data_IF_147968036166
#
_entry.id   IF_147968036166
#
_cell.length_a   1.000
_cell.length_b   1.000
_cell.length_c   1.000
_cell.angle_alpha   90.00
_cell.angle_beta   90.00
_cell.angle_gamma   90.00
#
_symmetry.space_group_name_H-M   'P 1'
#
loop_
_entity.id
_entity.type
_entity.pdbx_description
1 polymer ?
#
# COMPACT_ATOMS: atom_id res chain seq x y z
N UNK A 1 -29.87 -13.77 2.98
CA UNK A 1 -28.88 -14.22 4.40
C UNK A 1 -27.45 -14.64 4.03
N UNK A 2 -27.29 -15.24 3.00
CA UNK A 2 -26.15 -15.47 2.73
C UNK A 2 -24.75 -14.22 2.74
N UNK A 3 -25.09 -13.11 1.96
CA UNK A 3 -24.34 -11.78 1.80
C UNK A 3 -24.45 -10.91 3.18
N UNK A 4 -25.41 -11.67 3.90
CA UNK A 4 -25.11 -10.22 5.13
C UNK A 4 -23.90 -11.22 6.29
N UNK A 5 -23.64 -12.56 6.09
CA UNK A 5 -22.37 -13.39 7.06
C UNK A 5 -21.28 -12.38 6.66
N UNK A 6 -21.48 -12.68 5.10
CA UNK A 6 -19.78 -12.43 4.55
C UNK A 6 -19.36 -10.97 4.66
N UNK A 7 -20.36 -9.71 4.42
CA UNK A 7 -20.05 -8.42 5.48
C UNK A 7 -19.47 -8.42 6.37
N UNK A 8 -20.14 -9.08 7.38
CA UNK A 8 -19.80 -9.40 9.14
C UNK A 8 -18.69 -9.57 9.34
N UNK A 9 -17.97 -10.93 8.58
CA UNK A 9 -16.99 -11.72 8.97
C UNK A 9 -15.98 -11.22 8.25
N UNK A 10 -16.22 -10.26 6.73
CA UNK A 10 -15.29 -8.92 6.14
C UNK A 10 -14.65 -7.97 7.11
N UNK A 11 -15.91 -7.30 7.66
CA UNK A 11 -15.33 -5.80 8.97
C UNK A 11 -15.24 -6.66 10.49
N UNK A 12 -15.55 -7.38 11.06
CA UNK A 12 -14.88 -7.98 11.94
C UNK A 12 -13.49 -8.33 11.83
N UNK A 13 -13.00 -9.60 10.83
CA UNK A 13 -11.78 -9.83 10.04
C UNK A 13 -10.74 -8.54 9.93
N UNK A 14 -11.22 -7.35 9.53
CA UNK A 14 -10.20 -5.98 8.57
C UNK A 14 -10.21 -5.30 10.09
N UNK A 15 -11.02 -5.31 11.15
CA UNK A 15 -10.95 -4.58 12.56
C UNK A 15 -9.96 -5.83 13.00
N UNK A 16 -9.75 -6.71 13.11
CA UNK A 16 -8.77 -7.58 14.12
C UNK A 16 -7.37 -7.27 13.36
N UNK A 17 -7.48 -7.24 12.12
CA UNK A 17 -6.10 -7.21 11.76
C UNK A 17 -5.44 -5.51 11.95
N UNK A 18 -6.88 -4.62 11.91
CA UNK A 18 -6.00 -3.38 12.03
C UNK A 18 -5.63 -2.98 13.52
N UNK A 19 -6.19 -3.70 14.66
CA UNK A 19 -6.03 -3.88 16.13
C UNK A 19 -4.25 -4.28 15.66
N UNK A 20 -4.38 -5.61 15.21
CA UNK A 20 -2.99 -6.14 15.34
C UNK A 20 -2.11 -4.94 14.07
N UNK A 21 -1.98 -4.69 13.26
CA UNK A 21 -1.17 -3.88 12.56
C UNK A 21 -0.85 -2.41 13.58
N UNK A 22 -2.19 -1.89 14.02
CA UNK A 22 -1.51 -0.39 14.98
C UNK A 22 -0.89 -1.16 16.09
N UNK A 23 -1.02 -2.16 16.67
CA UNK A 23 0.38 -3.09 17.69
C UNK A 23 1.59 -2.67 17.08
N UNK A 24 1.71 -3.40 15.66
CA UNK A 24 2.85 -3.58 14.90
C UNK A 24 3.59 -1.85 15.09
N UNK A 25 2.86 -0.89 14.46
CA UNK A 25 2.75 0.16 14.32
C UNK A 25 3.60 1.15 15.31
N UNK A 26 3.25 1.05 16.80
CA UNK A 26 2.91 1.43 17.69
C UNK A 26 4.09 1.07 18.56
N UNK A 27 4.69 -0.52 18.95
CA UNK A 27 5.42 -1.03 19.84
C UNK A 27 6.85 -0.72 18.77
N UNK A 28 6.82 -1.33 17.64
CA UNK A 28 8.16 -0.92 16.57
C UNK A 28 8.53 0.25 15.90
N UNK A 29 9.77 0.24 15.95
CA UNK A 29 10.74 2.01 15.67
C UNK A 29 10.87 1.06 13.86
N UNK A 30 10.20 2.04 13.14
CA UNK A 30 10.54 2.69 12.14
C UNK A 30 12.49 3.44 11.66
N UNK A 31 13.32 2.26 11.61
CA UNK A 31 14.67 2.35 11.40
C UNK A 31 15.05 2.64 10.16
N UNK A 32 14.76 2.89 9.29
CA UNK A 32 15.12 2.97 7.68
C UNK A 32 16.51 3.20 7.30
N UNK A 33 17.07 1.86 7.08
CA UNK A 33 18.55 2.03 6.78
C UNK A 33 18.90 0.94 5.55
N UNK A 34 18.91 1.55 4.36
CA UNK A 34 19.12 0.48 3.03
C UNK A 34 20.11 -0.09 3.60
N UNK A 35 20.74 -1.22 3.26
CA UNK A 35 22.27 -1.68 3.12
C UNK A 35 22.70 -2.45 2.04
N UNK A 36 23.76 -2.61 1.07
CA UNK A 36 24.30 -3.36 0.15
C UNK A 36 26.25 -3.37 0.96
N UNK A 37 26.49 -4.88 -0.05
CA UNK A 37 27.27 -5.63 0.46
C UNK A 37 28.37 -5.04 -0.60
N UNK A 38 29.16 -4.16 0.03
CA UNK A 38 30.51 -3.26 -0.98
C UNK A 38 31.44 -4.64 -1.68
N UNK A 39 32.38 -3.90 -2.13
CA UNK A 39 33.53 -5.25 -2.68
C UNK A 39 34.60 -6.13 -1.62
N UNK A 40 34.32 -5.42 -0.47
CA UNK A 40 34.91 -6.09 0.76
C UNK A 40 34.27 -7.04 1.87
N UNK A 41 32.67 -7.33 1.18
CA UNK A 41 32.25 -7.53 2.20
C UNK A 41 31.11 -7.21 3.42
N UNK A 42 31.16 -6.04 3.80
CA UNK A 42 30.78 -5.52 4.79
C UNK A 42 29.34 -4.23 4.46
N UNK A 43 28.94 -4.61 5.05
CA UNK A 43 27.37 -3.68 5.02
C UNK A 43 27.25 -2.16 4.76
N UNK A 44 27.53 -1.64 3.57
CA UNK A 44 27.28 -0.13 3.74
C UNK A 44 26.07 0.00 3.55
N UNK A 45 25.93 1.53 3.75
CA UNK A 45 24.40 1.98 4.01
C UNK A 45 24.66 2.93 2.58
N UNK A 46 23.38 2.41 1.96
CA UNK A 46 23.01 3.29 0.96
C UNK A 46 22.08 4.05 0.70
N UNK A 47 21.10 4.04 1.46
CA UNK A 47 19.91 5.24 1.79
C UNK A 47 19.56 5.19 3.32
N UNK A 48 18.78 6.20 3.34
CA UNK A 48 18.77 6.50 4.74
C UNK A 48 17.12 7.26 5.23
N UNK A 49 16.12 6.47 6.03
CA UNK A 49 14.95 6.70 5.97
C UNK A 49 14.88 7.35 7.31
N UNK A 50 13.37 7.65 7.47
CA UNK A 50 13.07 8.07 9.31
C UNK A 50 13.65 8.30 10.51
N UNK A 51 13.64 7.37 11.32
CA UNK A 51 14.70 7.21 12.44
C UNK A 51 16.26 7.61 12.23
N UNK A 52 17.05 6.93 11.03
CA UNK A 52 18.22 6.45 11.25
C UNK A 52 18.81 8.12 10.32
N UNK A 53 17.95 8.32 9.26
CA UNK A 53 18.16 10.16 9.03
C UNK A 53 18.37 11.02 9.90
N UNK A 54 17.88 10.81 10.86
CA UNK A 54 17.87 11.86 11.76
C UNK A 54 19.19 11.62 12.90
N UNK A 55 19.46 10.66 12.65
CA UNK A 55 21.01 10.04 13.78
C UNK A 55 22.33 9.90 13.24
N UNK A 56 22.67 11.05 12.61
CA UNK A 56 23.57 11.13 12.26
C UNK A 56 24.25 10.27 11.45
N UNK A 57 24.26 9.11 11.22
CA UNK A 57 24.52 7.90 10.23
C UNK A 57 24.29 8.91 8.43
N UNK A 58 25.31 8.63 7.95
CA UNK A 58 25.26 8.26 6.33
C UNK A 58 25.69 7.96 5.50
N UNK A 59 25.20 7.73 3.88
CA UNK A 59 25.75 7.09 2.98
C UNK A 59 27.03 6.58 3.15
N UNK A 60 27.50 5.65 2.74
CA UNK A 60 28.97 5.28 2.88
C UNK A 60 29.46 4.71 4.28
N UNK A 61 28.67 4.89 5.24
CA UNK A 61 28.98 4.32 6.30
C UNK A 61 28.63 3.17 6.55
N UNK A 62 29.68 2.15 7.57
CA UNK A 62 29.34 1.02 7.37
C UNK A 62 29.01 0.07 8.70
N UNK A 63 27.92 -0.68 8.59
CA UNK A 63 27.06 -1.20 9.88
C UNK A 63 28.28 -2.70 10.28
N UNK A 64 28.63 -2.61 11.00
CA UNK A 64 29.45 -3.42 12.07
C UNK A 64 28.69 -4.63 12.69
N UNK A 65 27.91 -4.29 13.50
CA UNK A 65 27.22 -5.06 14.65
C UNK A 65 25.44 -4.46 14.55
N UNK A 66 24.27 -5.61 14.83
CA UNK A 66 23.63 -4.86 15.25
C UNK A 66 22.78 -6.42 15.95
N UNK A 67 22.60 -5.94 17.45
CA UNK A 67 22.27 -6.07 18.55
C UNK A 67 23.32 -7.21 19.25
N UNK A 68 24.72 -6.41 18.94
CA UNK A 68 25.49 -7.20 19.21
C UNK A 68 26.14 -8.59 18.43
N UNK A 69 25.22 -8.71 17.42
CA UNK A 69 25.41 -9.58 16.70
C UNK A 69 26.02 -9.34 15.01
N UNK A 70 27.16 -10.20 14.37
CA UNK A 70 27.39 -9.48 13.07
C UNK A 70 26.31 -8.92 12.21
N UNK A 71 26.66 -7.96 11.85
CA UNK A 71 25.20 -7.39 10.72
C UNK A 71 24.69 -7.58 9.95
N UNK A 72 26.17 -8.79 9.30
CA UNK A 72 25.60 -9.93 8.42
C UNK A 72 24.68 -10.93 8.10
N UNK A 73 24.65 -11.13 9.47
CA UNK A 73 23.79 -12.26 10.44
C UNK A 73 22.28 -12.11 10.55
N UNK A 74 21.91 -10.47 10.58
CA UNK A 74 20.69 -9.92 10.77
C UNK A 74 19.31 -9.83 9.68
N UNK A 75 18.51 -11.00 10.49
CA UNK A 75 17.25 -10.90 9.36
C UNK A 75 16.96 -10.72 8.50
N UNK A 76 16.43 -9.52 8.92
CA UNK A 76 16.31 -8.06 8.26
C UNK A 76 16.88 -7.58 6.89
N UNK A 77 18.47 -7.87 7.17
CA UNK A 77 19.44 -7.23 6.16
C UNK A 77 19.69 -8.44 5.09
N UNK A 78 19.51 -10.12 5.88
CA UNK A 78 19.59 -11.21 4.50
C UNK A 78 18.39 -10.71 3.78
N UNK A 79 17.06 -10.50 4.59
CA UNK A 79 15.68 -11.04 3.83
C UNK A 79 15.26 -9.16 3.08
N UNK A 80 15.57 -8.48 3.53
CA UNK A 80 15.03 -7.25 2.58
C UNK A 80 15.99 -6.22 2.53
N UNK A 81 17.25 -6.39 2.74
CA UNK A 81 18.39 -5.29 2.92
C UNK A 81 18.38 -4.12 2.90
N UNK A 82 17.45 -4.14 4.65
CA UNK A 82 17.47 -3.30 5.52
C UNK A 82 17.88 -3.71 6.80
N UNK A 83 18.16 -2.41 7.63
CA UNK A 83 18.14 -2.39 9.08
C UNK A 83 17.39 -2.05 10.02
N UNK A 84 16.45 -3.25 10.06
CA UNK A 84 14.85 -2.65 10.23
C UNK A 84 14.96 -3.36 11.99
N UNK A 85 13.75 -3.33 13.09
CA UNK A 85 13.85 -4.06 13.96
C UNK A 85 15.39 -4.43 14.82
N UNK A 86 16.37 -3.37 15.12
CA UNK A 86 17.45 -3.64 16.08
C UNK A 86 17.10 -2.71 17.54
N UNK A 87 17.59 -3.51 18.39
CA UNK A 87 17.60 -2.66 19.70
C UNK A 87 18.87 -1.51 19.65
N UNK A 88 20.20 -2.32 19.13
CA UNK A 88 21.25 -1.29 18.82
C UNK A 88 22.13 -1.83 17.34
N UNK A 89 22.79 -0.72 17.13
CA UNK A 89 23.30 -0.81 15.98
C UNK A 89 24.98 -0.20 15.88
N UNK A 90 25.85 -0.65 16.11
CA UNK A 90 27.31 -0.13 16.07
C UNK A 90 27.58 0.10 13.73
N UNK A 91 27.97 1.37 14.14
CA UNK A 91 28.39 1.78 12.71
C UNK A 91 29.73 2.23 13.22
N UNK A 92 30.74 2.06 12.08
CA UNK A 92 32.03 2.73 11.44
C UNK A 92 31.70 3.57 10.55
N UNK A 93 32.61 5.16 10.87
CA UNK A 93 32.65 6.46 10.19
C UNK A 93 33.31 5.88 9.11
N UNK A 94 33.77 6.70 8.38
CA UNK A 94 34.80 6.92 7.17
C UNK A 94 36.16 7.21 8.21
N UNK A 95 35.85 8.11 9.22
CA UNK A 95 37.37 8.25 10.10
C UNK A 95 37.77 7.47 11.07
N UNK A 96 37.72 6.27 10.48
CA UNK A 96 37.36 5.37 11.98
C UNK A 96 37.04 5.33 13.01
N UNK A 97 35.47 6.27 13.37
CA UNK A 97 35.26 6.24 14.54
C UNK A 97 34.27 5.61 14.65
N UNK A 98 33.57 5.12 15.73
CA UNK A 98 32.55 4.11 15.66
C UNK A 98 31.40 5.13 16.58
N UNK A 99 30.28 4.56 16.27
CA UNK A 99 28.99 5.22 16.84
C UNK A 99 28.39 4.20 17.25
N UNK A 100 27.80 3.99 18.29
CA UNK A 100 26.79 2.94 19.23
C UNK A 100 25.41 3.48 18.99
N UNK A 101 24.63 3.54 18.13
CA UNK A 101 23.12 4.15 18.54
C UNK A 101 22.04 3.01 18.64
N UNK A 102 21.13 3.44 19.58
CA UNK A 102 20.19 2.34 20.07
C UNK A 102 18.65 3.11 19.63
N UNK A 103 17.94 2.53 18.70
CA UNK A 103 16.68 3.25 18.15
C UNK A 103 15.67 3.47 19.19
N UNK A 104 14.99 4.52 19.06
CA UNK A 104 14.61 5.47 20.25
C UNK A 104 13.16 4.02 20.41
N UNK A 105 12.21 3.92 20.88
CA UNK A 105 11.01 3.15 20.93
C UNK A 105 9.94 4.02 20.97
N UNK A 106 10.15 5.45 21.56
CA UNK A 106 9.15 6.34 21.61
C UNK A 106 9.11 6.89 20.01
N UNK A 107 8.33 7.11 19.32
CA UNK A 107 7.09 7.56 18.44
C UNK A 107 7.62 9.28 18.67
N UNK A 108 8.27 10.10 17.86
CA UNK A 108 8.05 10.71 17.64
C UNK A 108 6.83 11.87 17.16
N UNK A 109 6.13 12.90 17.48
CA UNK A 109 5.21 13.21 17.46
C UNK A 109 4.48 13.12 15.62
N UNK A 110 5.89 13.99 15.29
CA UNK A 110 5.50 13.73 13.72
C UNK A 110 5.39 12.57 13.38
N UNK A 111 6.49 11.35 13.51
CA UNK A 111 6.03 9.98 13.25
C UNK A 111 4.55 9.55 13.63
N UNK A 112 4.73 9.73 14.69
CA UNK A 112 3.46 8.93 15.10
C UNK A 112 2.26 9.80 14.38
N UNK A 113 1.99 11.02 13.65
CA UNK A 113 0.91 11.52 13.02
C UNK A 113 1.24 10.77 11.61
N UNK A 114 2.14 11.06 10.76
CA UNK A 114 2.03 10.41 9.73
C UNK A 114 2.25 8.89 9.50
N UNK A 115 2.80 7.56 10.29
CA UNK A 115 2.71 6.51 10.24
C UNK A 115 1.49 6.05 11.01
N UNK A 116 0.98 6.53 11.84
CA UNK A 116 -0.37 6.04 12.58
C UNK A 116 -1.26 6.68 12.55
N UNK A 117 -1.89 7.76 12.71
CA UNK A 117 -2.97 8.55 13.06
C UNK A 117 -3.10 8.57 11.70
N UNK A 118 -2.95 9.19 10.59
CA UNK A 118 -3.37 9.44 9.28
C UNK A 118 -3.64 7.76 8.98
N UNK A 119 -3.11 7.12 8.75
CA UNK A 119 -3.49 5.75 8.29
C UNK A 119 -4.99 5.02 9.32
N UNK A 120 -4.65 5.34 10.48
CA UNK A 120 -5.68 4.49 11.05
C UNK A 120 -6.68 5.43 10.76
N UNK A 121 -6.78 6.87 10.73
CA UNK A 121 -7.53 7.28 10.59
C UNK A 121 -8.65 7.03 8.97
N UNK A 122 -8.22 6.66 8.45
CA UNK A 122 -8.31 6.24 7.50
C UNK A 122 -9.19 5.07 7.17
N UNK A 123 -8.19 4.11 7.79
CA UNK A 123 -9.03 2.51 7.90
C UNK A 123 -10.05 2.56 8.60
N UNK A 124 -10.28 3.87 9.87
CA UNK A 124 -11.61 4.08 10.43
C UNK A 124 -13.03 4.59 9.71
N UNK A 125 -12.15 5.34 8.64
CA UNK A 125 -13.16 5.74 7.64
C UNK A 125 -13.52 4.63 6.50
N UNK A 126 -13.14 4.23 6.53
CA UNK A 126 -13.12 3.07 5.34
C UNK A 126 -14.10 1.42 6.12
N UNK A 127 -13.52 1.59 7.29
CA UNK A 127 -15.10 0.76 8.28
C UNK A 127 -16.03 1.13 8.32
N UNK A 128 -16.24 2.68 8.27
CA UNK A 128 -17.57 3.42 8.61
C UNK A 128 -17.85 2.90 7.52
N UNK A 129 -17.43 3.47 6.50
CA UNK A 129 -18.26 3.71 5.06
C UNK A 129 -18.78 1.94 4.34
N UNK A 130 -17.44 0.96 4.79
CA UNK A 130 -18.17 -0.48 4.77
C UNK A 130 -19.30 -0.98 5.58
N UNK A 131 -19.81 -0.34 7.02
CA UNK A 131 -20.74 -0.55 7.56
C UNK A 131 -21.90 0.03 7.28
N UNK A 132 -22.17 1.71 6.47
CA UNK A 132 -23.35 2.38 6.13
C UNK A 132 -23.47 1.76 5.12
N UNK A 133 -22.95 0.98 3.95
CA UNK A 133 -23.09 0.28 2.72
C UNK A 133 -23.73 -1.08 3.15
N UNK A 134 -23.00 -1.74 4.17
CA UNK A 134 -24.24 -3.13 4.72
C UNK A 134 -25.67 -2.27 5.43
N UNK A 135 -25.50 -1.51 5.91
CA UNK A 135 -26.78 -1.23 6.64
C UNK A 135 -27.99 -0.85 5.43
N UNK A 136 -27.19 -0.09 4.67
CA UNK A 136 -28.29 0.47 3.13
C UNK A 136 -28.52 -0.36 2.07
N UNK A 137 -27.73 -1.19 1.84
CA UNK A 137 -27.52 -2.01 0.65
C UNK A 137 -26.81 -3.46 0.62
N UNK A 138 -26.94 -3.87 1.93
CA UNK A 138 -26.08 -5.68 1.86
C UNK A 138 -26.72 -6.69 0.92
N UNK A 139 -27.66 -6.40 0.19
CA UNK A 139 -28.61 -7.39 -0.71
C UNK A 139 -27.54 -7.35 -2.17
N UNK A 140 -27.39 -5.72 -2.61
CA UNK A 140 -26.64 -5.96 -3.58
C UNK A 140 -25.11 -6.63 -3.84
N UNK A 141 -24.84 -6.92 -5.00
CA UNK A 141 -23.37 -7.67 -5.51
C UNK A 141 -22.77 -6.32 -5.49
N UNK A 142 -22.96 -5.63 -6.08
CA UNK A 142 -22.08 -4.04 -5.88
C UNK A 142 -21.97 -3.72 -4.97
N UNK A 143 -22.36 -3.61 -3.86
CA UNK A 143 -22.18 -2.83 -2.42
C UNK A 143 -21.41 -4.04 -1.81
N UNK A 144 -21.03 -5.37 -2.06
CA UNK A 144 -20.34 -6.44 -2.03
C UNK A 144 -18.52 -5.87 -1.85
N UNK A 145 -18.59 -5.68 -3.19
CA UNK A 145 -17.10 -5.71 -3.97
C UNK A 145 -17.21 -4.25 -3.49
N UNK A 146 -17.63 -3.26 -3.05
CA UNK A 146 -17.22 -1.91 -2.53
C UNK A 146 -16.73 -1.93 -1.20
N UNK A 147 -17.45 -2.91 -0.55
CA UNK A 147 -16.83 -2.85 1.07
C UNK A 147 -15.20 -3.55 0.74
N UNK A 148 -15.32 -4.70 -0.06
CA UNK A 148 -14.43 -5.20 -0.09
C UNK A 148 -13.62 -4.53 -0.62
N UNK A 149 -12.99 -3.27 -1.80
CA UNK A 149 -12.62 -2.26 -2.08
C UNK A 149 -12.01 -1.65 -0.87
N UNK A 150 -13.29 -1.27 -0.39
CA UNK A 150 -12.90 -0.36 0.98
C UNK A 150 -11.97 -0.60 2.57
N UNK A 151 -12.59 -1.73 2.35
CA UNK A 151 -11.46 -2.75 3.57
C UNK A 151 -9.76 -3.30 3.11
N UNK A 152 -10.08 -3.55 1.95
CA UNK A 152 -8.83 -3.84 1.48
C UNK A 152 -7.78 -2.55 1.24
N UNK A 153 -8.52 -1.47 1.01
CA UNK A 153 -7.69 -0.17 0.46
C UNK A 153 -7.40 -0.06 1.75
N UNK A 154 -8.23 0.18 2.74
CA UNK A 154 -8.08 0.91 4.56
C UNK A 154 -6.39 0.06 5.07
N UNK A 155 -7.09 -1.07 4.90
CA UNK A 155 -5.63 -1.87 5.12
C UNK A 155 -4.44 -2.12 4.93
N UNK A 156 -4.53 -2.01 3.46
CA UNK A 156 -3.12 -1.12 2.66
C UNK A 156 -2.37 -0.33 3.13
N UNK A 157 -2.76 0.70 3.34
CA UNK A 157 -2.44 1.91 3.29
C UNK A 157 -2.08 1.69 4.95
N UNK A 158 -2.77 1.20 5.88
CA UNK A 158 -2.17 0.59 7.90
C UNK A 158 -0.97 0.05 7.30
N UNK A 159 -1.41 -0.80 6.62
CA UNK A 159 -0.60 -2.15 6.67
C UNK A 159 1.06 -1.94 5.91
N UNK A 160 1.11 -0.41 4.75
CA UNK A 160 2.17 -0.10 4.36
C UNK A 160 3.18 0.29 5.61
N UNK A 161 2.67 0.85 6.48
CA UNK A 161 3.75 1.21 8.20
C UNK A 161 4.36 0.08 8.80
N UNK A 162 3.37 -1.06 8.42
CA UNK A 162 3.78 -2.22 9.75
C UNK A 162 4.80 -2.76 8.38
N UNK A 163 4.53 -2.73 7.42
CA UNK A 163 5.52 -3.60 6.15
C UNK A 163 7.23 -2.66 6.34
N UNK A 164 6.71 -1.16 6.33
CA UNK A 164 8.38 -0.70 6.84
C UNK A 164 9.14 -1.34 7.87
N UNK A 165 8.52 -1.36 8.86
CA UNK A 165 9.18 -2.29 10.34
C UNK A 165 9.33 -3.95 9.92
N UNK A 166 9.57 -4.28 8.65
CA UNK A 166 9.74 -5.32 8.42
C UNK A 166 8.81 -6.39 8.81
N UNK A 167 7.80 -6.33 9.25
CA UNK A 167 6.45 -6.73 9.45
C UNK A 167 5.98 -8.18 8.41
N UNK A 168 5.86 -9.13 8.42
CA UNK A 168 5.25 -10.17 7.47
C UNK A 168 3.88 -10.12 6.96
N UNK A 169 2.64 -10.21 7.99
CA UNK A 169 2.00 -10.25 7.82
C UNK A 169 1.37 -8.47 6.88
N UNK A 170 2.00 -7.20 7.74
CA UNK A 170 1.75 -6.32 7.22
C UNK A 170 2.75 -5.95 5.54
N UNK A 171 3.58 -6.65 5.04
CA UNK A 171 3.74 -7.01 3.93
C UNK A 171 3.19 -7.69 2.89
N UNK A 172 2.14 -8.75 3.46
CA UNK A 172 1.18 -9.72 2.68
C UNK A 172 0.03 -8.98 2.27
N UNK A 173 -0.51 -7.56 3.20
CA UNK A 173 -1.93 -7.35 3.24
C UNK A 173 -1.81 -5.94 2.57
N UNK A 174 -0.16 -5.39 2.32
CA UNK A 174 0.12 -4.19 1.55
C UNK A 174 0.11 -4.53 0.21
N UNK A 175 0.78 -6.10 -0.41
CA UNK A 175 0.95 -6.64 -1.45
C UNK A 175 -0.65 -6.84 -2.21
N UNK A 176 -1.17 -7.72 -1.32
CA UNK A 176 -2.60 -7.55 -2.05
C UNK A 176 -3.36 -6.43 -2.00
N UNK A 177 -3.49 -5.75 -1.22
CA UNK A 177 -3.88 -4.11 -1.23
C UNK A 177 -3.44 -3.54 -2.19
N UNK A 178 -2.48 -2.76 -2.97
CA UNK A 178 -1.97 -2.49 -3.98
C UNK A 178 -2.42 -3.33 -5.02
N UNK A 179 -2.07 -4.92 -5.70
CA UNK A 179 -2.38 -5.75 -6.29
C UNK A 179 -3.77 -5.62 -6.93
N UNK A 180 -4.67 -5.83 -5.94
CA UNK A 180 -6.23 -5.94 -6.54
C UNK A 180 -6.97 -5.21 -6.72
N UNK A 181 -6.28 -3.15 -5.71
CA UNK A 181 -7.29 -2.18 -5.47
C UNK A 181 -7.86 -1.44 -6.80
N UNK A 182 -7.15 -1.78 -7.99
CA UNK A 182 -7.28 -1.15 -9.05
C UNK A 182 -8.61 -1.79 -9.74
N UNK A 183 -8.40 -3.43 -9.60
CA UNK A 183 -9.39 -4.42 -10.27
C UNK A 183 -10.46 -4.41 -9.81
N UNK A 184 -10.57 -4.18 -8.68
CA UNK A 184 -11.92 -4.35 -7.64
C UNK A 184 -12.88 -2.95 -7.67
N UNK A 185 -12.04 -2.19 -7.98
CA UNK A 185 -12.34 -0.75 -8.21
C UNK A 185 -13.28 -0.99 -9.37
N UNK A 186 -12.43 -1.15 -10.56
CA UNK A 186 -13.10 -1.23 -12.20
C UNK A 186 -13.83 -2.42 -11.98
N UNK A 187 -13.89 -3.42 -11.03
CA UNK A 187 -15.10 -4.12 -11.48
C UNK A 187 -16.14 -3.88 -9.91
N UNK A 188 -16.14 -2.93 -9.32
CA UNK A 188 -17.45 -2.45 -9.06
C UNK A 188 -17.92 -1.52 -10.04
N UNK A 189 -17.44 -0.76 -10.28
CA UNK A 189 -17.86 0.38 -11.48
C UNK A 189 -18.05 -0.22 -12.69
N UNK A 190 -17.97 -1.84 -13.23
CA UNK A 190 -18.36 -2.51 -14.43
C UNK A 190 -19.84 -2.98 -13.81
N UNK A 191 -20.09 -3.73 -12.11
CA UNK A 191 -21.46 -4.13 -11.90
C UNK A 191 -22.19 -2.85 -11.80
N UNK A 192 -22.18 -2.02 -11.27
CA UNK A 192 -22.56 -0.48 -11.35
C UNK A 192 -23.16 0.03 -12.64
N UNK A 193 -22.16 -0.04 -13.39
CA UNK A 193 -23.04 0.40 -14.67
C UNK A 193 -23.75 -0.64 -15.58
N UNK A 194 -23.33 -2.03 -15.29
CA UNK A 194 -24.22 -2.69 -15.94
C UNK A 194 -26.12 -2.91 -15.47
N UNK A 195 -26.35 -1.98 -13.73
CA UNK A 195 -27.44 -2.07 -13.81
C UNK A 195 -28.42 -0.72 -14.26
N UNK A 196 -27.43 -0.02 -14.86
CA UNK A 196 -27.84 1.88 -15.76
C UNK A 196 -27.78 0.95 -17.29
N UNK A 197 -27.88 -0.21 -17.82
CA UNK A 197 -27.60 -0.75 -18.95
C UNK A 197 -26.59 -0.13 -20.25
N UNK A 198 -25.67 0.69 -19.09
CA UNK A 198 -24.40 1.23 -19.39
C UNK A 198 -23.12 0.07 -19.52
N UNK A 199 -22.36 0.15 -21.07
CA UNK A 199 -21.71 -1.09 -21.23
C UNK A 199 -20.10 -0.43 -21.00
N UNK A 200 -19.57 -0.43 -20.18
CA UNK A 200 -18.91 -0.26 -19.60
C UNK A 200 -17.28 -0.77 -20.02
N UNK A 201 -17.01 -2.14 -19.60
CA UNK A 201 -16.01 -2.77 -19.93
C UNK A 201 -16.58 -4.44 -20.52
N UNK A 202 -16.18 -5.26 -21.27
CA UNK A 202 -16.50 -6.79 -21.56
C UNK A 202 -16.16 -7.67 -20.00
N UNK A 203 -17.00 -8.24 -19.64
CA UNK A 203 -16.72 -9.04 -18.56
C UNK A 203 -15.80 -10.19 -18.60
N UNK A 204 -14.93 -10.52 -20.12
CA UNK A 204 -13.82 -11.25 -19.93
C UNK A 204 -12.70 -10.75 -19.34
N UNK A 205 -12.54 -9.31 -19.52
CA UNK A 205 -11.61 -9.13 -19.09
C UNK A 205 -11.00 -8.64 -17.54
N UNK A 206 -12.13 -9.11 -16.47
CA UNK A 206 -11.95 -9.56 -15.75
C UNK A 206 -10.94 -10.99 -14.78
N UNK A 207 -11.30 -11.87 -16.15
CA UNK A 207 -10.46 -13.37 -15.49
C UNK A 207 -9.08 -13.10 -15.85
N UNK A 208 -8.67 -12.65 -16.78
CA UNK A 208 -7.25 -12.48 -16.84
C UNK A 208 -6.39 -11.83 -16.02
N UNK A 209 -7.41 -10.68 -15.88
CA UNK A 209 -6.42 -9.47 -15.29
C UNK A 209 -6.60 -9.95 -13.73
N UNK A 210 -7.47 -10.65 -12.93
CA UNK A 210 -7.88 -11.39 -11.64
C UNK A 210 -6.77 -12.71 -11.61
N UNK A 211 -6.81 -13.04 -12.70
CA UNK A 211 -5.59 -14.47 -12.83
C UNK A 211 -4.21 -13.63 -12.57
N UNK A 212 -3.46 -13.01 -13.45
CA UNK A 212 -2.40 -11.89 -13.17
C UNK A 212 -2.19 -11.03 -11.96
N UNK A 213 -2.81 -11.27 -11.57
CA UNK A 213 -2.72 -10.01 -10.10
C UNK A 213 -2.68 -11.13 -9.26
N UNK A 214 -3.73 -11.89 -9.14
CA UNK A 214 -3.47 -13.41 -8.36
C UNK A 214 -2.05 -14.12 -8.41
N UNK A 215 -1.52 -14.39 -9.36
CA UNK A 215 -0.33 -15.10 -10.02
C UNK A 215 0.91 -13.92 -9.09
N UNK A 216 0.78 -12.89 -9.86
CA UNK A 216 2.04 -12.22 -8.76
C UNK A 216 1.82 -12.23 -7.54
N UNK A 217 0.22 -12.23 -6.89
CA UNK A 217 0.26 -11.79 -5.37
C UNK A 217 1.22 -13.04 -4.79
N UNK A 218 0.57 -14.45 -5.40
CA UNK A 218 1.10 -15.80 -4.77
C UNK A 218 2.48 -16.08 -4.89
N UNK A 219 3.24 -15.63 -6.01
CA UNK A 219 4.57 -15.40 -6.34
C UNK A 219 5.46 -14.61 -4.94
N UNK A 220 4.36 -13.60 -4.72
CA UNK A 220 5.35 -12.73 -3.44
C UNK A 220 5.07 -13.00 -2.27
N UNK A 221 4.17 -13.63 -2.36
CA UNK A 221 3.86 -14.55 -0.88
C UNK A 221 4.61 -15.33 -0.66
N UNK A 222 5.02 -16.18 -1.73
CA UNK A 222 5.88 -17.59 -1.36
C UNK A 222 7.15 -16.80 -0.81
N UNK A 223 7.62 -15.72 -2.13
CA UNK A 223 9.21 -15.01 -1.50
C UNK A 223 9.23 -14.26 -0.05
N UNK A 224 7.79 -13.96 0.48
CA UNK A 224 8.06 -13.35 1.67
C UNK A 224 8.32 -14.33 2.83
N UNK A 225 8.07 -15.64 2.29
CA UNK A 225 8.02 -16.48 3.44
C UNK A 225 9.84 -17.31 3.72
N UNK A 226 9.99 -17.55 2.25
CA UNK A 226 11.08 -18.13 1.87
C UNK A 226 12.58 -17.17 1.34
N UNK A 227 13.40 -17.29 2.76
CA UNK A 227 14.43 -16.10 2.58
C UNK A 227 15.29 -16.48 0.99
N UNK A 228 15.10 -15.75 0.31
CA UNK A 228 16.15 -15.73 -1.27
C UNK A 228 16.52 -14.49 -1.32
N UNK A 229 16.86 -13.74 -0.06
CA UNK A 229 17.84 -12.83 -0.46
C UNK A 229 17.90 -11.32 -1.49
N UNK A 230 18.70 -11.17 -2.23
CA UNK A 230 18.72 -10.12 -3.69
C UNK A 230 17.25 -10.20 -4.58
N UNK A 231 16.65 -11.74 -4.52
CA UNK A 231 15.30 -11.47 -5.24
C UNK A 231 14.06 -10.55 -4.76
N UNK A 232 14.43 -10.03 -3.70
CA UNK A 232 13.43 -9.48 -3.24
C UNK A 232 13.29 -7.62 -3.66
N UNK A 233 13.82 -7.34 -3.96
CA UNK A 233 14.22 -5.99 -4.38
C UNK A 233 12.97 -6.17 -6.05
N UNK A 234 13.62 -7.34 -6.93
CA UNK A 234 12.91 -7.57 -8.06
C UNK A 234 11.48 -7.88 -7.97
N UNK A 235 11.37 -8.74 -7.05
CA UNK A 235 9.91 -8.84 -7.02
C UNK A 235 9.19 -7.45 -6.29
N UNK A 236 9.88 -6.21 -5.30
CA UNK A 236 9.26 -4.65 -4.98
C UNK A 236 9.04 -4.23 -6.66
N UNK A 237 9.51 -4.19 -7.30
CA UNK A 237 9.95 -4.03 -8.62
C UNK A 237 8.56 -4.52 -9.87
N UNK A 238 7.91 -5.40 -9.67
CA UNK A 238 7.24 -6.49 -10.19
C UNK A 238 5.73 -6.21 -9.54
N UNK A 239 5.95 -6.05 -7.98
CA UNK A 239 4.71 -5.58 -7.62
C UNK A 239 3.91 -4.46 -8.14
N UNK A 240 4.96 -3.16 -8.04
CA UNK A 240 4.77 -1.78 -8.39
C UNK A 240 4.64 -1.52 -10.36
N UNK A 241 4.94 -2.22 -10.52
CA UNK A 241 4.65 -2.48 -12.43
C UNK A 241 3.43 -3.03 -12.65
N UNK A 242 3.18 -3.83 -11.87
CA UNK A 242 1.69 -4.69 -11.55
C UNK A 242 0.56 -3.74 -11.57
N UNK A 243 1.00 -2.85 -10.05
CA UNK A 243 -0.55 -1.72 -9.61
C UNK A 243 -0.16 -0.64 -11.15
N UNK A 244 0.78 -0.12 -11.21
CA UNK A 244 1.16 0.50 -12.02
C UNK A 244 0.16 0.57 -13.51
N UNK A 245 0.50 -1.04 -14.11
CA UNK A 245 -0.25 -1.63 -15.19
C UNK A 245 -2.10 -1.80 -14.91
N UNK A 246 -1.90 -2.41 -13.97
CA UNK A 246 -3.22 -2.60 -13.43
C UNK A 246 -4.50 -0.96 -13.16
N UNK A 247 -3.80 0.11 -13.00
CA UNK A 247 -4.27 1.09 -13.12
C UNK A 247 -4.18 1.81 -14.06
N UNK A 248 -3.45 1.78 -15.42
CA UNK A 248 -3.81 2.29 -16.14
C UNK A 248 -4.50 1.64 -17.38
N UNK A 249 -4.85 0.58 -17.57
CA UNK A 249 -6.36 -0.20 -17.79
C UNK A 249 -7.36 0.00 -16.92
N UNK A 250 -7.41 0.35 -15.83
CA UNK A 250 -8.31 0.99 -14.86
C UNK A 250 -8.55 2.49 -15.12
N UNK A 251 -8.08 2.66 -15.44
CA UNK A 251 -7.87 4.31 -16.48
C UNK A 251 -8.18 4.71 -17.75
N UNK A 252 -7.82 3.44 -18.71
CA UNK A 252 -7.97 3.74 -20.27
C UNK A 252 -9.31 3.28 -20.27
N UNK A 253 -10.07 2.07 -19.24
CA UNK A 253 -11.92 1.92 -19.17
C UNK A 253 -12.40 2.90 -18.88
N UNK A 254 -12.44 3.98 -17.93
CA UNK A 254 -12.71 5.28 -17.42
C UNK A 254 -13.15 6.28 -18.69
N UNK A 255 -11.90 6.11 -19.50
CA UNK A 255 -11.76 7.55 -20.07
C UNK A 255 -12.31 7.05 -21.42
N UNK A 256 -12.45 5.90 -21.84
CA UNK A 256 -13.19 5.16 -22.83
C UNK A 256 -14.72 5.65 -22.71
N UNK A 257 -15.20 4.89 -21.45
CA UNK A 257 -16.22 5.18 -21.00
C UNK A 257 -17.31 6.65 -21.19
N UNK A 258 -16.38 7.55 -20.38
CA UNK A 258 -16.48 8.77 -20.74
C UNK A 258 -16.41 9.69 -21.77
N UNK A 259 -15.75 8.98 -22.71
CA UNK A 259 -15.77 9.49 -24.56
C UNK A 259 -16.57 9.01 -25.11
N UNK A 260 -17.21 7.71 -24.87
CA UNK A 260 -18.52 6.96 -25.16
C UNK A 260 -19.28 7.14 -24.73
N UNK A 261 -20.03 7.90 -23.40
CA UNK A 261 -21.19 8.18 -23.15
C UNK A 261 -20.83 9.60 -22.55
N UNK A 262 -20.76 10.63 -23.31
CA UNK A 262 -19.99 11.87 -23.05
C UNK A 262 -21.44 12.56 -23.31
N UNK A 263 -21.99 11.98 -23.96
CA UNK A 263 -23.65 12.83 -24.31
C UNK A 263 -24.61 12.51 -23.48
N UNK A 264 -24.60 11.25 -22.42
CA UNK A 264 -26.14 10.46 -21.96
C UNK A 264 -25.65 11.46 -20.51
N UNK A 265 -26.77 10.86 -20.14
CA UNK A 265 -27.03 11.48 -18.51
C UNK A 265 -26.05 10.88 -17.29
N UNK A 266 -25.42 9.47 -17.81
CA UNK A 266 -24.63 8.94 -17.24
C UNK A 266 -23.31 9.83 -17.22
N UNK A 267 -23.01 10.69 -17.97
CA UNK A 267 -21.78 12.06 -17.79
C UNK A 267 -20.75 12.12 -16.78
N UNK A 268 -21.87 12.71 -16.04
CA UNK A 268 -21.36 13.57 -14.55
C UNK A 268 -20.88 12.56 -13.63
N UNK A 269 -21.40 11.20 -13.53
CA UNK A 269 -20.87 10.20 -12.90
C UNK A 269 -19.29 9.81 -13.46
N UNK A 270 -19.49 9.52 -14.96
CA UNK A 270 -17.87 9.83 -14.96
C UNK A 270 -17.19 10.44 -15.14
N UNK A 271 -17.14 11.78 -15.15
CA UNK A 271 -16.29 12.69 -14.88
C UNK A 271 -16.19 13.15 -13.27
N UNK A 272 -17.01 12.54 -12.60
CA UNK A 272 -16.78 12.73 -11.02
C UNK A 272 -15.92 11.81 -10.56
N UNK A 273 -15.91 10.55 -11.42
CA UNK A 273 -15.39 9.17 -10.93
C UNK A 273 -13.85 9.56 -11.52
N UNK A 274 -13.78 9.87 -12.96
CA UNK A 274 -12.34 10.81 -13.19
C UNK A 274 -11.27 11.67 -12.22
N UNK A 275 -12.37 12.76 -12.21
CA UNK A 275 -11.82 13.32 -11.26
C UNK A 275 -11.58 12.73 -10.08
N UNK A 276 -12.21 11.80 -9.53
CA UNK A 276 -11.54 11.39 -8.02
C UNK A 276 -10.42 10.45 -8.20
N UNK A 277 -10.46 9.56 -9.61
CA UNK A 277 -9.05 8.77 -9.98
C UNK A 277 -7.85 9.72 -10.02
N UNK A 278 -7.77 10.37 -10.86
CA UNK A 278 -6.88 11.49 -11.37
C UNK A 278 -6.29 12.08 -10.21
N UNK A 279 -7.06 12.65 -9.29
CA UNK A 279 -6.37 13.61 -8.20
C UNK A 279 -6.41 13.03 -6.69
N UNK A 280 -6.87 11.51 -6.69
CA UNK A 280 -6.59 10.39 -5.96
C UNK A 280 -5.22 9.66 -5.94
N UNK A 281 -4.91 9.24 -7.64
CA UNK A 281 -4.02 8.48 -7.77
C UNK A 281 -3.09 8.60 -8.38
N UNK A 282 -3.28 10.11 -8.70
CA UNK A 282 -2.54 10.51 -10.05
C UNK A 282 -1.01 11.06 -9.40
N UNK A 283 -1.14 12.02 -8.54
CA UNK A 283 -0.21 11.90 -7.88
C UNK A 283 0.79 11.34 -7.22
N UNK A 284 0.78 10.19 -6.20
CA UNK A 284 1.35 9.09 -6.03
C UNK A 284 1.56 8.51 -7.31
N UNK A 285 0.91 8.01 -7.99
CA UNK A 285 1.50 7.31 -9.40
C UNK A 285 2.91 7.91 -9.90
N UNK A 286 2.38 9.17 -10.05
CA UNK A 286 3.27 10.11 -11.12
C UNK A 286 4.37 10.69 -10.62
N UNK A 287 4.70 11.23 -8.94
CA UNK A 287 5.49 11.46 -9.09
C UNK A 287 6.47 10.29 -7.72
N UNK A 288 6.11 9.60 -7.21
CA UNK A 288 6.50 8.41 -6.96
C UNK A 288 6.29 6.77 -7.07
N UNK A 289 5.36 6.46 -7.55
CA UNK A 289 5.68 5.12 -7.77
C UNK A 289 6.06 5.29 -9.24
N UNK A 290 5.77 5.92 -10.42
CA UNK A 290 6.45 5.84 -11.13
C UNK A 290 8.28 6.09 -11.57
N UNK A 291 8.80 6.91 -10.79
CA UNK A 291 10.00 7.35 -10.53
C UNK A 291 10.69 6.34 -9.95
N UNK A 292 10.18 5.67 -9.38
CA UNK A 292 10.59 3.73 -8.29
C UNK A 292 10.68 2.68 -9.49
N UNK A 293 9.72 2.86 -9.94
CA UNK A 293 9.64 2.04 -11.42
C UNK A 293 10.66 2.07 -12.36
N UNK A 294 11.06 3.35 -12.86
CA UNK A 294 12.32 3.62 -13.61
C UNK A 294 13.52 3.89 -13.32
N UNK A 295 13.56 3.80 -11.45
CA UNK A 295 15.18 3.56 -10.97
C UNK A 295 15.38 4.66 -10.74
N UNK A 296 14.71 6.00 -10.86
CA UNK A 296 14.69 6.94 -10.06
C UNK A 296 14.25 7.61 -8.66
N UNK A 297 15.03 8.73 -8.32
CA UNK A 297 14.25 9.07 -6.93
C UNK A 297 12.94 10.06 -7.10
N UNK A 298 12.07 9.23 -5.65
CA UNK A 298 11.18 9.79 -6.30
C UNK A 298 10.80 11.51 -5.91
N UNK A 299 9.83 11.76 -6.21
CA UNK A 299 9.68 13.32 -6.05
C UNK A 299 9.05 13.88 -5.38
N UNK A 300 8.42 13.13 -4.62
CA UNK A 300 7.70 13.29 -3.38
C UNK A 300 7.83 11.85 -2.95
N UNK A 301 7.53 11.96 -1.23
CA UNK A 301 7.55 10.98 -0.41
C UNK A 301 6.03 10.24 -0.57
N UNK A 302 6.25 9.05 -0.57
CA UNK A 302 4.78 8.01 -0.01
C UNK A 302 3.91 8.95 0.70
N UNK A 303 4.58 9.46 2.21
CA UNK A 303 3.48 10.19 3.07
C UNK A 303 2.96 11.09 2.75
N UNK A 304 3.40 11.74 1.68
CA UNK A 304 3.06 12.89 1.58
C UNK A 304 1.87 12.46 0.10
N UNK A 305 2.35 11.45 -0.86
CA UNK A 305 1.51 11.01 -2.22
C UNK A 305 0.72 10.01 -1.26
N UNK A 306 0.38 9.61 0.06
CA UNK A 306 -0.72 8.95 0.76
C UNK A 306 -2.18 9.79 1.19
N UNK A 307 -1.95 11.22 1.41
CA UNK A 307 -2.62 11.87 1.62
C UNK A 307 -3.89 12.08 0.60
N UNK A 308 -3.01 11.72 -0.97
CA UNK A 308 -4.01 12.22 -2.08
C UNK A 308 -5.03 10.97 -2.25
N UNK A 309 -4.46 9.95 -1.84
CA UNK A 309 -5.75 8.80 -1.65
C UNK A 309 -6.87 8.85 -0.90
N UNK A 310 -7.25 9.61 0.26
CA UNK A 310 -8.49 10.06 0.35
C UNK A 310 -9.41 10.59 -0.30
N UNK A 311 -9.39 11.14 -0.98
CA UNK A 311 -10.49 11.92 -2.00
C UNK A 311 -10.86 10.70 -2.72
N UNK A 312 -10.57 9.40 -3.01
CA UNK A 312 -10.99 8.45 -4.31
C UNK A 312 -12.68 7.62 -2.90
N UNK A 313 -12.27 7.41 -1.66
CA UNK A 313 -13.21 7.16 -1.04
C UNK A 313 -14.10 8.35 -0.88
N UNK A 314 -14.28 9.05 -0.61
CA UNK A 314 -14.87 10.63 -0.60
C UNK A 314 -15.72 10.93 -1.79
N UNK A 315 -15.14 10.40 -3.32
CA UNK A 315 -15.81 10.82 -4.11
C UNK A 315 -17.02 9.43 -4.24
N UNK A 316 -16.43 8.27 -3.98
CA UNK A 316 -17.32 7.29 -4.10
C UNK A 316 -18.45 7.01 -2.95
N UNK A 317 -17.92 7.62 -1.50
CA UNK A 317 -19.10 7.58 -0.82
C UNK A 317 -20.22 8.91 -0.78
N UNK A 318 -19.52 9.90 -1.65
CA UNK A 318 -20.43 11.13 -2.63
C UNK A 318 -21.28 10.38 -3.19
N UNK A 319 -21.27 9.55 -4.58
CA UNK A 319 -21.88 9.07 -5.23
C UNK A 319 -22.56 8.26 -4.73
N UNK A 320 -22.40 7.42 -3.76
CA UNK A 320 -23.26 6.14 -2.97
C UNK A 320 -24.22 7.71 -2.19
N UNK A 321 -24.30 8.39 -1.55
CA UNK A 321 -25.17 9.01 -0.82
C UNK A 321 -26.14 10.17 -1.52
N UNK A 322 -25.36 10.66 -2.30
CA UNK A 322 -26.30 11.30 -3.73
C UNK A 322 -27.55 10.50 -4.47
N UNK A 323 -27.55 9.15 -3.94
CA UNK A 323 -28.17 8.47 -5.12
C UNK A 323 -27.56 8.52 -6.46
N UNK A 324 -27.23 8.89 -7.17
CA UNK A 324 -26.07 8.96 -8.37
C UNK A 324 -26.02 7.36 -8.71
N UNK A 325 -25.32 6.75 -7.73
CA UNK A 325 -25.45 5.27 -7.83
C UNK A 325 -26.93 4.39 -8.07
N UNK A 326 -27.89 4.57 -7.45
CA UNK A 326 -29.36 4.47 -7.33
C UNK A 326 -29.84 5.08 -8.36
#
# INVERSE_FOLDING_TARGET
MRNSRIYIVLITFSIILSIYLSYVILTNVNIGIDVELNENGQLEVVDLHNWARETGIKDGDIIISINNEPSTDHWTVIKYRTVEQADSILVKKPNDLYAQLAPSKQLRTRDLFFQFIIPASFMALMIVFSILLYRKKKEEKSALILTFFFLMFGLSLLSSHASARADIIGKIIVVSGFLYTPTLLMHFFNTYFKKKDVVFCNSKVFLPLYSWVTLVFLAQSVFLIVDLGYLYNYLRITELVTFVFSFLICLFYFVRGFVTYRHSDVRPVFQLIMFGLIFSFGPIVLLHTIPLVINYQPVINGDIGSLFIYLMPLTLFYLVSTERFF
#
